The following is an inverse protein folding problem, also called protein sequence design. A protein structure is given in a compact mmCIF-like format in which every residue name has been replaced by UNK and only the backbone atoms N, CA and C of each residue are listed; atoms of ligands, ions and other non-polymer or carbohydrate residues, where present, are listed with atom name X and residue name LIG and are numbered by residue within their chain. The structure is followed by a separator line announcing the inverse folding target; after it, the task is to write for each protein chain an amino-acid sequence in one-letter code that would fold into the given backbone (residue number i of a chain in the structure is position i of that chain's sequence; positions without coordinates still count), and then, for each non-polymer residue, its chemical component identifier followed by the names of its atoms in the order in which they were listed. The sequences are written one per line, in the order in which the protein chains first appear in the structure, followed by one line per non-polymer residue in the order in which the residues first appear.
data_IF_449840283552
#
_entry.id   IF_449840283552
#
_cell.length_a   1.000
_cell.length_b   1.000
_cell.length_c   1.000
_cell.angle_alpha   90.00
_cell.angle_beta   90.00
_cell.angle_gamma   90.00
#
_symmetry.space_group_name_H-M   'P 1'
#
loop_
_entity.id
_entity.type
_entity.pdbx_description
1 polymer ?
#
# COMPACT_ATOMS: atom_id res chain seq x y z
N UNK A 1 4.76 3.61 86.56
CA UNK A 1 3.06 3.25 86.65
C UNK A 1 2.05 4.46 86.57
N UNK A 2 1.94 4.78 85.06
CA UNK A 2 0.71 4.97 85.08
C UNK A 2 0.42 4.96 83.61
N UNK A 3 -0.82 4.13 83.62
CA UNK A 3 -1.93 3.62 82.57
C UNK A 3 -2.80 4.87 81.85
N UNK A 4 -2.17 4.77 80.96
CA UNK A 4 -3.17 6.00 79.76
C UNK A 4 -3.66 5.34 78.58
N UNK A 5 -4.96 5.25 79.01
CA UNK A 5 -6.28 4.44 78.15
C UNK A 5 -6.26 5.54 76.65
N UNK A 6 -6.27 4.89 75.65
CA UNK A 6 -6.53 5.92 74.60
C UNK A 6 -8.16 5.31 73.79
N UNK A 7 -8.75 6.44 74.10
CA UNK A 7 -10.22 6.29 73.54
C UNK A 7 -10.36 6.41 72.01
N UNK A 8 -10.50 5.05 71.35
CA UNK A 8 -10.86 4.66 69.57
C UNK A 8 -12.32 5.67 69.36
N UNK A 9 -12.52 6.70 68.76
CA UNK A 9 -13.51 7.15 68.54
C UNK A 9 -13.83 6.66 67.03
N UNK A 10 -14.77 5.63 66.57
CA UNK A 10 -15.22 4.81 65.74
C UNK A 10 -15.92 6.03 64.62
N UNK A 11 -15.53 6.88 63.24
CA UNK A 11 -16.30 7.71 62.87
C UNK A 11 -16.83 6.70 61.85
N UNK A 12 -18.52 6.01 61.65
CA UNK A 12 -18.94 5.74 60.64
C UNK A 12 -19.34 6.63 59.41
N UNK A 13 -18.62 6.38 58.51
CA UNK A 13 -18.90 7.52 56.89
C UNK A 13 -19.80 6.92 56.23
N UNK A 14 -20.76 7.00 56.55
CA UNK A 14 -22.03 6.81 55.49
C UNK A 14 -21.91 6.88 54.24
N UNK A 15 -21.66 6.16 53.02
CA UNK A 15 -21.20 6.23 51.85
C UNK A 15 -23.22 6.01 51.75
N UNK A 16 -23.38 7.40 51.21
CA UNK A 16 -24.46 7.12 49.67
C UNK A 16 -24.18 7.04 48.44
N UNK A 17 -24.80 5.90 48.25
CA UNK A 17 -24.56 5.56 46.82
C UNK A 17 -25.48 6.24 45.87
N UNK A 18 -24.71 6.77 45.19
CA UNK A 18 -25.34 7.31 44.10
C UNK A 18 -25.37 6.40 43.05
N UNK A 19 -26.94 5.92 42.81
CA UNK A 19 -27.24 5.14 41.71
C UNK A 19 -27.28 5.44 40.44
N UNK A 20 -26.18 5.01 39.57
CA UNK A 20 -25.86 5.36 38.28
C UNK A 20 -26.76 5.57 37.46
N UNK A 21 -27.36 6.17 36.82
CA UNK A 21 -27.91 6.34 35.82
C UNK A 21 -27.81 5.77 34.69
N UNK A 22 -28.36 4.83 34.32
CA UNK A 22 -27.56 4.26 33.06
C UNK A 22 -28.26 5.05 31.79
N UNK A 23 -27.85 5.37 30.81
CA UNK A 23 -28.97 5.90 29.58
C UNK A 23 -28.17 5.34 28.46
N UNK A 24 -29.25 4.51 27.87
CA UNK A 24 -28.64 3.63 26.70
C UNK A 24 -27.93 4.53 25.48
N UNK A 25 -28.11 5.84 25.41
CA UNK A 25 -27.63 6.69 24.62
C UNK A 25 -26.19 6.80 25.20
N UNK A 26 -25.07 6.42 26.31
CA UNK A 26 -23.86 6.71 26.95
C UNK A 26 -22.97 5.01 26.28
N UNK A 27 -24.51 3.77 26.45
CA UNK A 27 -23.42 2.47 26.23
C UNK A 27 -23.22 2.49 24.54
N UNK A 28 -23.52 3.31 23.71
CA UNK A 28 -23.19 3.25 22.42
C UNK A 28 -22.23 3.48 22.05
N UNK A 29 -22.03 4.73 22.45
CA UNK A 29 -20.89 5.89 22.33
C UNK A 29 -19.48 5.25 22.92
N UNK A 30 -19.58 4.02 23.99
CA UNK A 30 -18.28 3.18 24.70
C UNK A 30 -18.06 2.38 24.11
N UNK A 31 -18.94 1.51 23.26
CA UNK A 31 -18.51 0.41 22.63
C UNK A 31 -18.13 0.61 21.59
N UNK A 32 -18.08 2.20 20.49
CA UNK A 32 -17.32 2.44 19.61
C UNK A 32 -15.92 3.01 19.79
N UNK A 33 -15.04 2.01 20.38
CA UNK A 33 -14.08 2.49 20.38
C UNK A 33 -13.52 2.61 18.57
N UNK A 34 -13.34 3.39 18.54
CA UNK A 34 -12.50 3.22 16.82
C UNK A 34 -11.63 2.71 16.99
N UNK A 35 -12.20 1.65 16.05
CA UNK A 35 -10.76 0.84 15.12
C UNK A 35 -10.34 1.33 14.54
N UNK A 36 -9.23 2.19 14.69
CA UNK A 36 -8.07 2.38 13.98
C UNK A 36 -7.71 1.38 12.82
N UNK A 37 -8.88 1.03 11.51
CA UNK A 37 -8.49 1.16 10.93
C UNK A 37 -7.01 1.70 10.35
N UNK A 38 -5.71 1.25 10.57
CA UNK A 38 -4.91 2.12 9.42
C UNK A 38 -4.84 1.96 8.28
N UNK A 39 -5.78 3.19 7.88
CA UNK A 39 -5.60 3.52 6.26
C UNK A 39 -4.59 4.09 6.33
N UNK A 40 -3.49 3.50 5.56
CA UNK A 40 -2.36 3.58 4.72
C UNK A 40 -2.74 4.95 3.96
N UNK A 41 -2.27 5.98 4.61
CA UNK A 41 -2.16 6.66 4.22
C UNK A 41 -1.47 7.29 2.97
N UNK A 42 -1.73 7.47 1.85
CA UNK A 42 -1.11 7.64 0.45
C UNK A 42 0.39 8.04 0.56
N UNK A 43 0.79 8.75 1.97
CA UNK A 43 2.20 9.60 2.09
C UNK A 43 3.03 8.47 2.81
N UNK A 44 2.81 7.38 3.51
CA UNK A 44 3.38 6.66 3.79
C UNK A 44 4.40 5.73 3.06
N UNK A 45 3.75 5.09 1.78
CA UNK A 45 4.77 4.52 1.42
C UNK A 45 5.51 5.54 0.34
N UNK A 46 6.82 5.95 1.32
CA UNK A 46 7.84 7.05 0.21
C UNK A 46 8.74 5.95 -1.06
N UNK A 47 7.97 6.23 -2.10
CA UNK A 47 8.85 5.42 -2.97
C UNK A 47 10.32 6.37 -3.36
N UNK A 48 10.99 6.00 -2.76
CA UNK A 48 12.72 6.69 -2.66
C UNK A 48 13.10 6.28 -4.15
N UNK A 49 13.84 6.49 -4.92
CA UNK A 49 14.22 6.11 -6.05
C UNK A 49 14.02 6.38 -7.36
N UNK A 50 12.83 6.97 -7.68
CA UNK A 50 12.10 6.99 -9.32
C UNK A 50 12.68 8.23 -9.64
N UNK A 51 13.78 9.03 -10.06
CA UNK A 51 13.90 9.73 -10.78
C UNK A 51 13.27 9.44 -12.18
N UNK A 52 11.96 10.60 -12.35
CA UNK A 52 12.51 11.27 -13.60
C UNK A 52 12.40 11.50 -13.92
N UNK A 53 13.14 10.60 -15.32
CA UNK A 53 14.81 11.33 -16.23
C UNK A 53 13.87 11.82 -17.45
N UNK A 54 13.28 12.87 -16.87
CA UNK A 54 12.39 13.80 -18.42
C UNK A 54 13.59 13.94 -18.78
N UNK A 55 13.52 13.73 -20.09
CA UNK A 55 14.35 13.62 -21.08
C UNK A 55 13.59 15.11 -21.86
N UNK A 56 14.25 16.07 -21.59
CA UNK A 56 13.78 17.79 -22.36
C UNK A 56 14.51 17.16 -23.72
N UNK A 57 13.82 17.11 -24.50
CA UNK A 57 13.78 16.88 -25.80
C UNK A 57 13.21 18.67 -26.45
N UNK A 58 14.12 19.60 -26.72
CA UNK A 58 13.75 20.66 -27.11
C UNK A 58 12.91 21.05 -28.69
N UNK A 59 12.58 19.73 -29.01
CA UNK A 59 12.28 19.83 -30.41
C UNK A 59 11.00 19.86 -30.24
N UNK A 60 9.53 20.25 -30.18
CA UNK A 60 8.14 19.97 -30.09
C UNK A 60 7.46 20.01 -31.36
N UNK A 61 8.68 20.04 -32.64
CA UNK A 61 8.10 21.02 -34.24
C UNK A 61 7.94 19.40 -34.99
N UNK A 62 8.72 18.20 -34.58
CA UNK A 62 8.22 16.88 -35.22
C UNK A 62 7.37 16.43 -34.28
N UNK A 63 6.58 15.81 -35.73
CA UNK A 63 5.32 15.01 -35.73
C UNK A 63 5.62 13.79 -35.92
N UNK A 64 5.02 12.35 -35.76
CA UNK A 64 5.30 11.55 -36.44
C UNK A 64 3.60 10.63 -36.56
N UNK A 65 3.15 9.56 -37.81
CA UNK A 65 2.18 9.07 -38.38
C UNK A 65 1.80 8.18 -37.02
N UNK A 66 1.03 7.89 -36.17
CA UNK A 66 0.76 6.64 -35.44
C UNK A 66 -0.40 6.01 -36.02
N UNK A 67 -0.49 5.03 -36.52
CA UNK A 67 -1.41 3.96 -37.02
C UNK A 67 -2.20 3.23 -35.65
N UNK A 68 -1.66 2.74 -35.04
CA UNK A 68 -1.61 1.75 -34.24
C UNK A 68 -0.76 1.58 -32.66
N UNK A 69 -0.99 1.05 -31.86
CA UNK A 69 -0.91 0.63 -31.15
C UNK A 69 -0.05 -1.03 -30.70
N UNK A 70 1.01 -1.15 -30.18
CA UNK A 70 1.45 -2.76 -29.80
C UNK A 70 2.29 -2.53 -28.42
N UNK A 71 1.53 -3.58 -27.65
CA UNK A 71 2.23 -3.72 -26.29
C UNK A 71 3.10 -5.17 -26.63
N UNK A 72 4.25 -5.16 -25.18
CA UNK A 72 4.68 -6.30 -24.70
C UNK A 72 5.30 -6.33 -23.15
N UNK A 73 4.98 -7.25 -22.47
CA UNK A 73 5.20 -7.24 -21.45
C UNK A 73 3.98 -7.04 -19.95
N UNK A 74 2.70 -6.66 -21.02
CA UNK A 74 1.62 -6.56 -20.65
C UNK A 74 1.15 -7.61 -19.99
N UNK A 75 0.97 -8.85 -18.87
CA UNK A 75 0.38 -9.85 -18.73
C UNK A 75 -0.94 -9.76 -17.60
N UNK A 76 -0.91 -8.48 -16.99
CA UNK A 76 -1.93 -8.06 -15.93
C UNK A 76 -3.02 -7.46 -16.81
N UNK A 77 -2.97 -6.95 -17.84
CA UNK A 77 -3.73 -5.93 -18.16
C UNK A 77 -3.90 -6.36 -20.00
N UNK A 78 -4.97 -6.72 -20.89
CA UNK A 78 -5.00 -7.32 -21.59
C UNK A 78 -4.76 -5.79 -22.83
N UNK A 79 -4.18 -6.30 -23.92
CA UNK A 79 -3.67 -5.61 -25.14
C UNK A 79 -4.89 -4.72 -25.57
N UNK A 80 -6.30 -5.22 -25.60
CA UNK A 80 -7.43 -4.49 -25.98
C UNK A 80 -8.13 -3.43 -25.16
N UNK A 81 -7.41 -3.65 -23.83
CA UNK A 81 -8.02 -2.64 -22.65
C UNK A 81 -7.10 -1.09 -22.70
N UNK A 82 -5.61 -2.01 -23.13
CA UNK A 82 -4.27 -1.13 -23.46
C UNK A 82 -4.94 0.69 -24.25
N UNK A 83 -5.42 -0.69 -25.51
CA UNK A 83 -5.77 0.25 -26.93
C UNK A 83 -6.92 1.10 -26.85
N UNK A 84 -8.08 0.51 -25.81
CA UNK A 84 -9.12 1.54 -25.59
C UNK A 84 -8.77 2.69 -24.78
N UNK A 85 -7.71 2.66 -23.97
CA UNK A 85 -7.39 3.96 -23.46
C UNK A 85 -6.56 4.64 -24.04
N UNK A 86 -6.39 4.14 -25.35
CA UNK A 86 -5.30 5.35 -26.47
C UNK A 86 -5.84 5.49 -27.33
N UNK A 87 -7.40 5.00 -27.66
CA UNK A 87 -8.12 5.17 -28.92
C UNK A 87 -8.44 6.87 -29.43
N UNK A 88 -7.80 8.08 -28.38
CA UNK A 88 -7.49 9.08 -28.66
C UNK A 88 -6.62 9.52 -29.48
N UNK A 89 -5.64 8.71 -29.63
CA UNK A 89 -4.24 8.72 -30.41
C UNK A 89 -3.63 8.13 -31.39
N UNK A 90 -4.66 7.06 -31.37
CA UNK A 90 -4.14 6.35 -32.66
C UNK A 90 -5.00 6.81 -34.24
N UNK A 91 -4.47 6.61 -35.43
CA UNK A 91 -4.51 7.11 -36.27
C UNK A 91 -4.31 8.72 -36.86
N UNK A 92 -3.50 9.46 -35.52
CA UNK A 92 -3.42 10.54 -35.70
C UNK A 92 -1.34 11.03 -35.76
N UNK A 93 -1.08 12.01 -36.61
CA UNK A 93 0.38 12.65 -35.96
C UNK A 93 0.38 13.52 -34.35
N UNK A 94 1.70 12.48 -34.13
CA UNK A 94 1.78 12.82 -32.55
C UNK A 94 3.41 13.47 -32.63
N UNK A 95 3.40 14.44 -31.70
CA UNK A 95 4.58 14.95 -31.41
C UNK A 95 5.60 14.24 -30.45
N UNK A 96 6.44 14.32 -30.15
CA UNK A 96 7.07 13.69 -29.16
C UNK A 96 6.30 13.96 -27.47
N UNK A 97 5.96 15.35 -27.61
CA UNK A 97 5.31 15.54 -26.06
C UNK A 97 3.98 14.03 -26.17
N UNK A 98 3.01 14.10 -26.84
CA UNK A 98 2.19 13.70 -27.26
C UNK A 98 2.42 11.64 -26.88
N UNK A 99 3.44 11.08 -27.34
CA UNK A 99 4.22 10.32 -27.47
C UNK A 99 4.15 10.08 -26.05
N UNK A 100 5.14 10.99 -25.31
CA UNK A 100 5.56 10.87 -23.71
C UNK A 100 3.73 10.32 -23.01
N UNK A 101 2.83 11.47 -23.50
CA UNK A 101 1.24 11.35 -22.55
C UNK A 101 1.10 10.13 -22.79
N UNK A 102 0.68 9.50 -24.31
CA UNK A 102 0.49 8.30 -24.22
C UNK A 102 1.16 7.29 -23.32
N UNK A 103 2.70 6.93 -23.14
CA UNK A 103 3.33 6.08 -22.15
C UNK A 103 2.71 6.88 -21.02
N UNK A 104 2.52 7.82 -20.46
CA UNK A 104 2.35 8.35 -18.90
C UNK A 104 0.86 7.79 -18.83
N UNK A 105 -0.34 7.45 -19.73
CA UNK A 105 -1.76 7.26 -19.75
C UNK A 105 -1.73 5.67 -19.28
N UNK A 106 -0.73 5.17 -20.37
CA UNK A 106 -0.93 3.20 -19.97
C UNK A 106 -0.09 3.04 -18.51
N UNK A 107 1.22 4.07 -17.55
CA UNK A 107 1.53 3.84 -17.20
C UNK A 107 0.15 4.24 -15.84
N UNK A 108 -0.52 4.81 -16.09
CA UNK A 108 -1.42 5.22 -14.80
C UNK A 108 -2.76 4.41 -14.96
N UNK A 109 -3.04 4.16 -16.36
CA UNK A 109 -3.90 2.34 -16.21
C UNK A 109 -3.73 1.46 -15.44
N UNK A 110 -2.40 1.20 -15.35
CA UNK A 110 -1.40 0.23 -14.34
C UNK A 110 -1.44 0.57 -13.03
N UNK A 111 -1.40 1.80 -12.77
CA UNK A 111 -1.77 2.65 -11.15
C UNK A 111 -3.14 2.66 -11.00
N UNK A 112 -4.06 2.99 -11.15
CA UNK A 112 -5.25 3.24 -11.55
C UNK A 112 -6.12 1.09 -11.41
N UNK A 113 -5.11 0.27 -11.46
CA UNK A 113 -5.55 -0.85 -10.77
C UNK A 113 -4.86 -1.89 -9.77
N UNK A 114 -3.63 -0.65 -9.17
CA UNK A 114 -3.19 -1.16 -8.64
C UNK A 114 -1.87 -1.66 -8.54
N UNK A 115 -1.34 -1.73 -9.57
CA UNK A 115 0.39 -1.84 -10.23
C UNK A 115 0.64 -1.27 -10.09
N UNK A 116 1.43 -0.25 -8.74
CA UNK A 116 1.65 0.63 -8.71
C UNK A 116 3.06 1.50 -9.47
N UNK A 117 4.08 -0.24 -9.06
CA UNK A 117 5.49 -0.40 -9.72
C UNK A 117 5.44 -0.04 -11.16
N UNK A 118 4.24 -0.27 -11.68
CA UNK A 118 4.34 -1.19 -13.49
C UNK A 118 4.78 0.72 -14.05
N UNK A 119 5.54 0.70 -15.49
CA UNK A 119 5.92 1.73 -16.08
C UNK A 119 6.08 0.92 -17.33
N UNK A 120 5.58 1.79 -18.73
CA UNK A 120 5.18 2.13 -19.86
C UNK A 120 6.84 2.69 -20.37
N UNK A 121 7.17 2.10 -21.18
CA UNK A 121 8.64 3.12 -21.64
C UNK A 121 8.51 2.79 -23.62
N UNK A 122 9.57 3.37 -24.03
CA UNK A 122 9.28 3.39 -25.53
C UNK A 122 10.78 2.54 -25.43
N UNK A 123 11.39 1.45 -26.34
CA UNK A 123 12.63 1.52 -26.78
C UNK A 123 12.92 2.34 -28.47
N UNK A 124 14.32 2.01 -28.79
CA UNK A 124 14.17 2.35 -29.93
C UNK A 124 13.86 1.18 -30.59
N UNK A 125 12.83 1.98 -31.70
CA UNK A 125 12.27 1.72 -33.00
C UNK A 125 12.30 2.12 -34.31
N UNK A 126 12.03 1.56 -35.33
CA UNK A 126 12.33 2.35 -36.56
C UNK A 126 10.40 2.39 -36.89
N UNK A 127 9.36 3.18 -36.86
CA UNK A 127 8.07 3.01 -36.97
C UNK A 127 7.80 2.56 -38.83
N UNK A 128 8.76 3.70 -39.50
CA UNK A 128 8.46 3.02 -41.21
C UNK A 128 8.22 1.46 -41.16
N UNK A 129 9.19 1.03 -40.62
CA UNK A 129 9.65 -0.47 -40.86
C UNK A 129 8.29 -1.46 -40.04
N UNK A 130 7.89 -0.60 -39.07
CA UNK A 130 6.60 -1.16 -38.22
C UNK A 130 5.32 -0.72 -38.96
N UNK A 131 5.14 -0.30 -39.77
CA UNK A 131 3.83 -0.01 -40.57
C UNK A 131 3.26 1.13 -39.45
N UNK A 132 3.91 2.22 -39.10
CA UNK A 132 3.80 3.19 -38.78
C UNK A 132 2.61 2.96 -37.21
N UNK A 133 3.17 1.57 -36.50
CA UNK A 133 2.64 1.08 -35.62
C UNK A 133 3.72 1.42 -34.13
N UNK A 134 3.20 2.24 -33.08
CA UNK A 134 4.16 2.19 -32.39
C UNK A 134 3.86 1.30 -30.96
N UNK A 135 5.72 0.35 -30.52
CA UNK A 135 5.53 -0.94 -29.78
C UNK A 135 5.65 -0.40 -28.30
N UNK A 136 5.06 -0.18 -27.44
CA UNK A 136 5.09 0.26 -25.89
C UNK A 136 5.74 -0.86 -25.25
N UNK A 137 6.75 -0.84 -24.76
CA UNK A 137 7.06 -2.13 -23.51
C UNK A 137 7.10 -1.81 -22.23
N UNK A 138 6.34 -2.99 -21.73
CA UNK A 138 5.93 -2.30 -19.90
C UNK A 138 6.48 -3.36 -19.06
N UNK A 139 6.78 -2.81 -18.10
CA UNK A 139 7.24 -3.28 -16.95
C UNK A 139 6.63 -3.76 -15.72
N UNK A 140 5.92 -4.40 -15.29
CA UNK A 140 4.84 -4.25 -14.52
C UNK A 140 5.10 -4.66 -13.21
N UNK A 141 6.52 -4.85 -12.91
CA UNK A 141 7.33 -4.98 -11.60
C UNK A 141 6.66 -6.56 -10.64
N UNK A 142 7.93 -7.38 -10.61
CA UNK A 142 7.76 -8.39 -9.92
C UNK A 142 8.21 -8.29 -8.40
N UNK A 143 7.45 -9.25 -7.96
CA UNK A 143 8.15 -9.32 -6.05
C UNK A 143 9.90 -9.86 -5.85
N UNK A 144 10.86 -9.05 -5.88
CA UNK A 144 11.92 -9.39 -5.36
C UNK A 144 11.93 -10.03 -4.02
N UNK A 145 12.83 -10.10 -2.89
CA UNK A 145 13.34 -10.19 -1.24
C UNK A 145 12.24 -8.98 -0.86
N UNK A 146 11.40 -10.02 0.24
CA UNK A 146 10.85 -9.29 1.12
C UNK A 146 11.41 -9.97 2.65
N UNK A 147 12.15 -8.97 2.95
CA UNK A 147 12.99 -8.67 4.31
C UNK A 147 11.73 -8.30 5.32
N UNK A 148 11.51 -9.35 6.39
CA UNK A 148 10.98 -9.16 7.68
C UNK A 148 11.77 -8.66 8.65
N UNK A 149 11.55 -7.75 9.36
CA UNK A 149 12.78 -7.05 10.75
C UNK A 149 11.54 -7.41 11.66
N UNK A 150 11.63 -8.62 12.05
CA UNK A 150 10.23 -8.98 13.73
C UNK A 150 10.76 -8.29 14.99
N UNK A 151 10.31 -7.66 15.31
CA UNK A 151 10.41 -6.93 16.98
C UNK A 151 9.26 -6.74 17.78
N UNK A 152 8.40 -7.95 16.92
CA UNK A 152 7.03 -8.56 17.86
C UNK A 152 7.23 -9.63 18.64
N UNK A 153 5.38 -10.10 19.09
CA UNK A 153 5.79 -11.20 19.67
C UNK A 153 5.07 -12.52 19.00
N UNK A 154 4.85 -12.32 17.60
CA UNK A 154 4.56 -13.33 17.01
C UNK A 154 5.92 -14.13 16.47
N UNK A 155 5.54 -14.81 15.91
CA UNK A 155 6.38 -15.89 15.08
C UNK A 155 7.00 -15.59 13.85
N UNK A 156 8.57 -15.91 13.41
CA UNK A 156 8.94 -15.13 12.31
C UNK A 156 8.05 -16.04 11.13
N UNK A 157 7.87 -16.89 11.43
CA UNK A 157 7.85 -17.76 10.42
C UNK A 157 6.01 -17.69 9.83
N UNK A 158 5.62 -18.12 10.92
CA UNK A 158 3.96 -17.37 10.59
C UNK A 158 3.62 -15.79 10.01
N UNK A 159 4.51 -14.83 10.30
CA UNK A 159 4.16 -13.53 9.54
C UNK A 159 5.18 -13.89 8.15
N UNK A 160 6.24 -14.11 8.01
CA UNK A 160 7.10 -15.07 6.58
C UNK A 160 5.94 -15.17 5.32
N UNK A 161 5.53 -16.33 5.90
CA UNK A 161 4.09 -16.93 5.35
C UNK A 161 2.79 -16.07 5.04
N UNK A 162 2.38 -15.00 5.66
CA UNK A 162 1.55 -14.17 4.79
C UNK A 162 2.58 -13.59 3.94
N UNK A 163 3.26 -12.83 4.42
CA UNK A 163 3.98 -11.98 3.51
C UNK A 163 3.99 -12.89 1.92
N UNK A 164 4.72 -14.47 1.88
CA UNK A 164 4.88 -15.50 0.81
C UNK A 164 3.68 -15.42 0.11
N UNK A 165 2.69 -15.21 0.68
CA UNK A 165 1.12 -15.88 0.26
C UNK A 165 0.75 -14.41 -0.74
N UNK A 166 1.12 -13.20 -0.50
CA UNK A 166 1.22 -11.92 -1.05
C UNK A 166 2.04 -11.83 -2.31
N UNK A 167 2.87 -12.45 -2.56
CA UNK A 167 3.64 -12.83 -3.92
C UNK A 167 2.53 -13.73 -4.85
N UNK A 168 2.01 -14.54 -4.50
CA UNK A 168 1.45 -15.61 -4.96
C UNK A 168 0.83 -15.43 -6.96
N UNK A 169 0.85 -14.05 -7.04
CA UNK A 169 0.51 -13.52 -8.28
C UNK A 169 1.31 -13.15 -9.28
N UNK A 170 2.68 -13.23 -8.56
CA UNK A 170 4.26 -12.87 -8.90
C UNK A 170 4.51 -11.33 -9.42
N UNK A 171 3.03 -10.74 -9.42
CA UNK A 171 2.98 -9.17 -10.04
C UNK A 171 2.87 -8.25 -8.84
N UNK A 172 3.05 -7.51 -8.37
CA UNK A 172 3.43 -6.52 -7.35
C UNK A 172 1.92 -5.64 -7.24
N UNK A 173 0.87 -5.84 -6.36
CA UNK A 173 -0.37 -4.89 -6.73
C UNK A 173 -0.20 -4.76 -4.76
N UNK A 174 -0.82 -3.44 -5.10
CA UNK A 174 -0.82 -2.48 -3.63
C UNK A 174 -2.10 -3.56 -2.80
N UNK A 175 -3.04 -3.83 -3.16
CA UNK A 175 -4.19 -4.74 -3.00
C UNK A 175 -3.54 -5.84 -2.02
N UNK A 176 -2.39 -6.47 -2.51
CA UNK A 176 -1.55 -7.73 -2.20
C UNK A 176 -0.71 -7.57 -0.83
N UNK A 177 -0.26 -6.49 -0.53
CA UNK A 177 0.36 -5.61 0.27
C UNK A 177 0.01 -5.33 1.49
N UNK A 178 -1.31 -4.46 1.15
CA UNK A 178 -2.27 -4.15 1.86
C UNK A 178 -3.03 -5.23 2.61
N UNK A 179 -3.33 -6.13 2.13
CA UNK A 179 -3.98 -7.08 2.37
C UNK A 179 -3.21 -8.14 3.85
N UNK A 180 -1.75 -8.25 3.18
CA UNK A 180 -0.87 -9.47 3.95
C UNK A 180 -0.47 -8.50 5.12
N UNK A 181 -0.49 -6.90 5.18
CA UNK A 181 -0.35 -5.79 6.83
C UNK A 181 -1.31 -5.80 7.00
N UNK A 182 -2.64 -6.19 6.97
CA UNK A 182 -3.91 -6.14 8.02
C UNK A 182 -4.17 -7.68 8.37
N UNK A 183 -3.75 -8.34 7.61
CA UNK A 183 -3.73 -9.98 8.31
C UNK A 183 -2.33 -10.04 9.25
N UNK A 184 -1.64 -9.04 9.39
CA UNK A 184 -0.47 -9.28 10.15
C UNK A 184 -0.97 -8.16 11.56
N UNK A 185 -1.62 -7.35 11.41
CA UNK A 185 -2.02 -6.47 12.17
C UNK A 185 -3.14 -7.00 12.94
N UNK A 186 -4.29 -8.04 12.44
CA UNK A 186 -5.28 -8.46 13.07
C UNK A 186 -4.64 -9.64 13.68
N UNK A 187 -3.30 -9.77 14.19
CA UNK A 187 -2.93 -10.49 15.00
C UNK A 187 -2.61 -10.31 16.45
N UNK A 188 -2.92 -10.26 17.77
CA UNK A 188 -2.50 -10.26 18.83
C UNK A 188 -1.32 -10.54 19.10
N UNK A 189 -0.52 -9.35 19.95
CA UNK A 189 1.03 -8.85 20.12
C UNK A 189 1.93 -8.49 18.91
N UNK A 190 1.36 -7.94 17.57
CA UNK A 190 2.31 -7.56 16.50
C UNK A 190 1.39 -6.32 15.68
N UNK A 191 2.53 -5.31 15.33
CA UNK A 191 1.41 -4.08 14.06
C UNK A 191 2.87 -4.23 13.13
N UNK A 192 2.22 -4.03 12.02
CA UNK A 192 3.39 -3.24 11.44
C UNK A 192 3.69 -1.79 11.45
N UNK A 193 5.01 -1.16 11.64
CA UNK A 193 5.44 -0.06 11.91
C UNK A 193 5.72 0.98 10.58
N UNK A 194 6.23 -0.44 9.91
CA UNK A 194 6.96 0.33 8.71
C UNK A 194 7.03 -0.79 7.46
N UNK A 195 6.48 -0.18 6.30
CA UNK A 195 6.60 -0.84 5.05
C UNK A 195 7.27 0.06 4.10
N UNK A 196 8.52 -0.81 3.41
CA UNK A 196 9.41 -0.07 2.67
C UNK A 196 9.80 -0.58 1.25
N UNK A 197 9.63 0.06 -0.21
CA UNK A 197 10.02 -0.33 -1.36
C UNK A 197 11.65 -0.04 -1.67
N UNK A 198 11.87 -0.71 -2.20
CA UNK A 198 13.65 -0.31 -3.06
C UNK A 198 13.27 -1.52 -4.66
N UNK A 199 14.13 -0.84 -5.25
CA UNK A 199 14.97 -1.55 -6.09
C UNK A 199 15.22 -3.19 -5.67
N UNK A 200 15.01 -3.72 -6.50
CA UNK A 200 15.35 -5.40 -6.29
C UNK A 200 16.55 -5.77 -7.05
N UNK A 201 17.21 -6.99 -7.33
CA UNK A 201 18.42 -7.36 -7.80
C UNK A 201 17.90 -7.20 -9.57
N UNK A 202 16.90 -7.71 -9.70
CA UNK A 202 16.58 -7.98 -11.22
C UNK A 202 16.10 -6.82 -11.76
N UNK A 203 16.09 -6.51 -12.69
CA UNK A 203 15.70 -5.57 -13.40
C UNK A 203 14.12 -5.59 -13.59
N UNK A 204 13.49 -4.91 -13.32
CA UNK A 204 11.55 -4.98 -13.28
C UNK A 204 11.40 -5.50 -11.73
N UNK A 205 12.09 -5.95 -10.67
CA UNK A 205 12.01 -6.49 -9.41
C UNK A 205 11.67 -5.45 -8.45
N UNK A 206 11.03 -5.62 -7.11
CA UNK A 206 11.43 -4.66 -6.42
C UNK A 206 11.07 -5.17 -4.69
N UNK A 207 12.37 -5.10 -4.16
CA UNK A 207 12.03 -5.82 -2.96
C UNK A 207 11.42 -4.93 -1.50
N UNK A 208 11.11 -5.50 -0.78
CA UNK A 208 10.20 -5.24 0.31
C UNK A 208 10.99 -5.19 2.09
N UNK A 209 10.81 -4.26 2.66
CA UNK A 209 11.42 -4.13 3.93
C UNK A 209 10.42 -4.12 4.58
N UNK A 210 10.10 -4.80 5.64
CA UNK A 210 8.80 -4.77 6.53
C UNK A 210 9.21 -4.84 7.97
N UNK A 211 8.94 -3.93 8.60
CA UNK A 211 9.25 -3.97 10.24
C UNK A 211 8.28 -4.05 11.03
N UNK A 212 8.08 -4.58 11.81
CA UNK A 212 6.78 -5.00 12.82
C UNK A 212 7.37 -4.38 14.11
N UNK A 213 6.72 -4.14 15.07
CA UNK A 213 6.53 -3.94 16.79
C UNK A 213 5.39 -4.77 17.54
N UNK A 214 6.04 -5.03 18.35
CA UNK A 214 5.18 -5.57 19.70
C UNK A 214 3.80 -5.02 20.45
N UNK A 215 2.51 -5.58 19.70
CA UNK A 215 1.72 -5.05 21.17
C UNK A 215 1.41 -6.04 21.76
N UNK A 216 0.20 -5.20 22.53
CA UNK A 216 -0.25 -6.19 23.29
C UNK A 216 -1.27 -7.40 22.80
N UNK A 217 -0.90 -8.78 23.65
CA UNK A 217 -1.43 -9.65 23.28
C UNK A 217 -3.18 -9.77 23.94
N UNK A 218 -3.08 -9.14 25.07
CA UNK A 218 -4.55 -9.29 25.80
C UNK A 218 -4.97 -7.65 25.66
N UNK A 219 -6.07 -7.39 25.75
CA UNK A 219 -6.91 -6.12 25.21
C UNK A 219 -8.33 -6.85 26.54
N UNK A 220 -8.59 -5.92 27.68
CA UNK A 220 -9.76 -6.01 27.88
C UNK A 220 -9.92 -4.70 28.80
N UNK A 221 -11.08 -4.59 29.44
CA UNK A 221 -11.74 -4.25 30.47
C UNK A 221 -12.69 -4.79 31.21
N UNK A 222 -12.50 -4.64 32.40
CA UNK A 222 -13.20 -5.23 33.41
C UNK A 222 -14.15 -3.83 33.78
N UNK A 223 -15.73 -4.66 33.81
CA UNK A 223 -17.02 -3.55 34.11
C UNK A 223 -17.31 -4.65 35.70
N UNK A 224 -17.11 -3.43 36.62
CA UNK A 224 -17.83 -4.19 38.20
C UNK A 224 -19.05 -3.06 37.99
N UNK A 225 -19.84 -4.40 38.10
CA UNK A 225 -21.29 -3.72 39.01
C UNK A 225 -21.34 -3.33 40.02
#
# INVERSE_FOLDING_TARGET
MVKVFGLSILSSVALLGATPIINSGNIEKQIQAPRDIPTLKKDDIKIEGIENDSLKSSDSSKTVFIKDFTFAGNSAISSEELKQSLKAYAGKELSFNQIQEVLALVTKVYRDKGYFVARAYLGKQDLVKNDNTLFISIIEGKYGEIKLNNNSLVNDNSLQTILDNAKSNGIINVKDIERAIILINDRAGVKVNKAEISPGAEVGSSDFNIQTTATPRVDGYIVAD
#
